data_IF_179349137095
#
_entry.id   IF_179349137095
#
_cell.length_a   1.000
_cell.length_b   1.000
_cell.length_c   1.000
_cell.angle_alpha   90.00
_cell.angle_beta   90.00
_cell.angle_gamma   90.00
#
_symmetry.space_group_name_H-M   'P 1'
#
loop_
_entity.id
_entity.type
_entity.pdbx_description
1 polymer ?
#
# COMPACT_ATOMS: atom_id res chain seq x y z
N UNK A 1 49.45 -47.80 55.28
CA UNK A 1 49.43 -47.12 53.59
C UNK A 1 48.92 -46.01 53.64
N UNK A 2 49.45 -45.17 53.04
CA UNK A 2 50.34 -43.64 52.87
C UNK A 2 48.66 -42.51 52.52
N UNK A 3 48.58 -41.74 53.44
CA UNK A 3 48.39 -40.43 52.82
C UNK A 3 47.85 -39.86 51.56
N UNK A 4 49.87 -40.37 51.04
CA UNK A 4 49.76 -39.53 49.92
C UNK A 4 49.42 -40.52 48.54
N UNK A 5 48.39 -41.47 48.59
CA UNK A 5 47.88 -42.44 47.40
C UNK A 5 46.36 -41.23 47.16
N UNK A 6 45.96 -41.02 48.26
CA UNK A 6 44.71 -40.56 47.94
C UNK A 6 44.22 -38.91 47.51
N UNK A 7 45.26 -38.64 48.00
CA UNK A 7 45.55 -36.86 47.40
C UNK A 7 46.11 -37.01 45.87
N UNK A 8 47.06 -38.47 45.51
CA UNK A 8 46.64 -38.09 44.12
C UNK A 8 45.95 -38.80 43.34
N UNK A 9 44.59 -39.34 43.16
CA UNK A 9 43.25 -39.65 42.99
C UNK A 9 42.52 -38.67 42.54
N UNK A 10 42.44 -37.91 44.47
CA UNK A 10 41.41 -36.38 44.22
C UNK A 10 42.06 -35.52 42.95
N UNK A 11 43.27 -35.26 42.89
CA UNK A 11 43.63 -33.99 41.55
C UNK A 11 43.77 -34.46 40.22
N UNK A 12 43.15 -36.06 39.85
CA UNK A 12 43.04 -36.56 38.80
C UNK A 12 41.66 -35.89 38.61
N UNK A 13 40.52 -36.26 39.46
CA UNK A 13 39.17 -36.20 39.77
C UNK A 13 38.80 -34.58 39.00
N UNK A 14 39.82 -34.11 39.91
CA UNK A 14 39.92 -32.26 39.58
C UNK A 14 40.18 -32.09 37.92
N UNK A 15 41.26 -32.52 37.55
CA UNK A 15 41.66 -32.36 36.15
C UNK A 15 40.73 -32.77 35.24
N UNK A 16 39.72 -33.54 35.16
CA UNK A 16 38.75 -33.94 34.08
C UNK A 16 37.95 -33.40 33.87
N UNK A 17 37.39 -33.29 35.47
CA UNK A 17 36.04 -31.78 35.53
C UNK A 17 35.95 -30.72 35.03
N UNK A 18 37.57 -30.57 35.20
CA UNK A 18 37.89 -28.86 34.64
C UNK A 18 37.66 -28.91 32.84
N UNK A 19 38.33 -30.10 32.25
CA UNK A 19 38.28 -30.49 30.91
C UNK A 19 36.77 -30.44 29.82
N UNK A 20 35.98 -31.00 31.02
CA UNK A 20 34.58 -31.11 30.67
C UNK A 20 34.16 -30.09 30.64
N UNK A 21 33.76 -28.86 31.59
CA UNK A 21 33.46 -28.08 31.77
C UNK A 21 33.78 -26.54 30.28
N UNK A 22 34.94 -26.98 30.05
CA UNK A 22 35.54 -25.80 29.14
C UNK A 22 35.37 -26.01 27.45
N UNK A 23 34.77 -27.42 27.35
CA UNK A 23 34.51 -27.81 25.33
C UNK A 23 32.38 -27.40 25.80
N UNK A 24 32.01 -27.05 26.95
CA UNK A 24 30.71 -27.30 27.19
C UNK A 24 30.30 -25.46 26.38
N UNK A 25 31.17 -24.58 26.63
CA UNK A 25 30.67 -23.34 26.63
C UNK A 25 31.19 -22.70 25.06
N UNK A 26 31.83 -23.46 24.54
CA UNK A 26 32.37 -22.84 23.13
C UNK A 26 30.95 -23.46 22.03
N UNK A 27 30.00 -23.77 21.98
CA UNK A 27 29.07 -23.91 21.16
C UNK A 27 27.67 -23.52 22.01
N UNK A 28 28.38 -22.12 21.70
CA UNK A 28 27.41 -21.03 21.82
C UNK A 28 27.01 -20.28 20.40
N UNK A 29 26.41 -21.46 19.55
CA UNK A 29 26.11 -20.66 18.22
C UNK A 29 25.33 -18.99 18.62
N UNK A 30 26.11 -18.56 17.73
CA UNK A 30 25.46 -17.21 17.05
C UNK A 30 24.12 -17.58 16.73
N UNK A 31 23.57 -17.66 17.64
CA UNK A 31 21.99 -17.66 17.25
C UNK A 31 21.25 -16.11 16.18
N UNK A 32 21.90 -16.22 15.08
CA UNK A 32 21.14 -15.04 14.48
C UNK A 32 20.36 -14.65 14.60
N UNK A 33 20.14 -13.24 15.31
CA UNK A 33 18.91 -12.90 15.52
C UNK A 33 17.78 -12.94 14.23
N UNK A 34 17.07 -14.35 14.10
CA UNK A 34 16.03 -14.20 12.51
C UNK A 34 15.20 -13.20 12.84
N UNK A 35 15.63 -12.07 11.58
CA UNK A 35 14.67 -11.17 12.06
C UNK A 35 13.62 -11.59 11.16
N UNK A 36 12.63 -11.73 11.91
CA UNK A 36 11.08 -11.75 11.73
C UNK A 36 10.72 -11.21 10.35
N UNK A 37 10.71 -11.26 9.03
CA UNK A 37 10.59 -10.55 7.86
C UNK A 37 8.73 -9.93 8.36
N UNK A 38 8.31 -8.68 8.26
CA UNK A 38 7.12 -8.35 8.65
C UNK A 38 6.49 -8.97 7.68
N UNK A 39 5.16 -8.74 7.39
CA UNK A 39 4.39 -8.78 6.11
C UNK A 39 4.31 -7.64 5.36
N UNK A 40 5.17 -6.57 5.87
CA UNK A 40 4.66 -5.28 5.51
C UNK A 40 6.36 -5.38 4.60
N UNK A 41 7.24 -6.25 4.71
CA UNK A 41 8.77 -6.53 3.69
C UNK A 41 8.51 -7.58 3.02
N UNK A 42 7.27 -8.16 2.88
CA UNK A 42 6.54 -9.56 1.92
C UNK A 42 6.74 -9.14 0.56
N UNK A 43 7.45 -10.12 -0.24
CA UNK A 43 7.80 -9.83 -1.43
C UNK A 43 6.84 -11.42 -1.87
N UNK A 44 6.60 -11.55 -3.49
CA UNK A 44 6.24 -12.63 -3.98
C UNK A 44 6.96 -13.98 -4.55
N UNK A 45 8.61 -13.32 -4.82
CA UNK A 45 9.82 -13.84 -5.51
C UNK A 45 8.98 -14.89 -6.18
N UNK A 46 8.73 -14.20 -7.44
CA UNK A 46 8.21 -14.89 -8.79
C UNK A 46 9.35 -15.59 -9.57
N UNK A 47 9.33 -16.89 -10.01
CA UNK A 47 10.35 -17.37 -10.50
C UNK A 47 10.72 -16.26 -11.94
N UNK A 48 11.66 -16.74 -12.77
CA UNK A 48 12.14 -15.87 -14.12
C UNK A 48 11.40 -14.41 -13.68
N UNK A 49 11.71 -13.59 -13.22
CA UNK A 49 11.29 -11.79 -13.28
C UNK A 49 12.14 -11.43 -13.99
N UNK A 50 11.73 -10.67 -14.70
CA UNK A 50 13.01 -9.67 -15.41
C UNK A 50 13.27 -8.18 -14.55
N UNK A 51 12.03 -7.74 -13.70
CA UNK A 51 12.09 -6.82 -12.90
C UNK A 51 12.11 -7.08 -11.24
N UNK A 52 13.03 -6.32 -10.90
CA UNK A 52 13.00 -5.99 -9.12
C UNK A 52 11.65 -6.04 -8.38
N UNK A 53 11.48 -6.81 -7.33
CA UNK A 53 10.08 -6.38 -6.83
C UNK A 53 10.16 -5.75 -5.62
N UNK A 54 9.23 -4.63 -5.46
CA UNK A 54 9.47 -4.18 -3.78
C UNK A 54 8.52 -4.48 -3.40
N UNK A 55 8.62 -4.45 -2.05
CA UNK A 55 7.93 -4.90 -0.93
C UNK A 55 7.16 -3.56 -0.20
N UNK A 56 5.45 -3.50 0.08
CA UNK A 56 4.91 -3.02 0.77
C UNK A 56 5.51 -1.71 1.57
N UNK A 57 6.70 -2.02 2.07
CA UNK A 57 7.52 -0.86 2.67
C UNK A 57 8.37 -0.47 1.87
N UNK A 58 9.17 -1.18 1.25
CA UNK A 58 9.77 -0.08 0.20
C UNK A 58 8.99 0.29 -0.98
N UNK A 59 7.83 0.27 -1.03
CA UNK A 59 6.89 1.24 -1.64
C UNK A 59 6.37 2.83 -1.07
N UNK A 60 6.09 2.39 0.47
CA UNK A 60 6.01 3.68 1.26
C UNK A 60 6.89 4.21 1.34
N UNK A 61 8.24 3.84 1.34
CA UNK A 61 9.84 4.91 1.31
C UNK A 61 9.76 5.49 0.12
N UNK A 62 9.63 5.07 -1.27
CA UNK A 62 9.65 5.58 -2.26
C UNK A 62 8.24 6.80 -2.58
N UNK A 63 7.35 6.38 -2.17
CA UNK A 63 6.34 7.35 -2.25
C UNK A 63 6.32 8.44 -1.44
N UNK A 64 6.90 8.64 0.23
CA UNK A 64 7.50 9.56 0.66
C UNK A 64 8.41 10.19 0.53
N UNK A 65 9.86 9.57 -0.31
CA UNK A 65 10.98 10.31 -0.88
C UNK A 65 10.93 11.00 -2.45
N UNK A 66 9.98 10.36 -3.13
CA UNK A 66 9.59 10.51 -4.64
C UNK A 66 11.04 9.78 -5.36
N UNK A 67 11.80 8.95 -5.03
CA UNK A 67 12.60 8.14 -5.45
C UNK A 67 12.34 7.40 -6.60
N UNK A 68 11.09 7.54 -7.01
CA UNK A 68 10.98 6.61 -8.18
C UNK A 68 9.66 6.79 -8.46
N UNK A 69 9.29 7.27 -10.15
CA UNK A 69 7.59 7.17 -10.41
C UNK A 69 6.98 6.18 -10.17
N UNK A 70 5.84 6.25 -9.65
CA UNK A 70 4.77 5.22 -9.32
C UNK A 70 3.89 5.17 -10.58
N UNK A 71 3.45 4.07 -10.66
CA UNK A 71 2.48 3.52 -12.03
C UNK A 71 1.43 2.61 -11.94
N UNK A 72 0.30 2.53 -11.97
CA UNK A 72 -0.69 1.92 -12.29
C UNK A 72 -0.76 1.49 -13.33
N UNK A 73 -0.70 0.42 -13.92
CA UNK A 73 -1.28 -0.46 -14.87
C UNK A 73 -2.06 -0.69 -15.20
N UNK A 74 -3.13 -0.90 -14.32
CA UNK A 74 -5.09 -0.77 -14.39
C UNK A 74 -5.36 -0.27 -15.50
N UNK A 75 -6.92 -0.50 -15.95
CA UNK A 75 -7.39 0.43 -16.70
C UNK A 75 -8.22 1.95 -15.92
N UNK A 76 -7.69 2.82 -17.30
CA UNK A 76 -7.74 3.92 -16.28
C UNK A 76 -9.47 4.19 -15.76
N UNK A 77 -10.65 3.32 -15.80
CA UNK A 77 -11.56 3.84 -14.62
C UNK A 77 -11.14 2.99 -13.35
N UNK A 78 -10.54 2.16 -13.38
CA UNK A 78 -10.00 1.21 -12.01
C UNK A 78 -9.29 1.88 -11.34
N UNK A 79 -7.97 2.65 -11.75
CA UNK A 79 -7.15 3.86 -11.02
C UNK A 79 -7.82 5.25 -10.78
N UNK A 80 -8.66 5.53 -11.66
CA UNK A 80 -9.86 6.93 -11.50
C UNK A 80 -10.74 6.44 -9.98
N UNK A 81 -11.06 5.19 -9.76
CA UNK A 81 -11.92 4.95 -8.65
C UNK A 81 -11.13 4.76 -7.32
N UNK A 82 -9.71 3.61 -7.91
CA UNK A 82 -9.50 3.84 -6.36
C UNK A 82 -7.30 3.47 -7.12
N UNK A 83 -6.52 4.13 -6.47
CA UNK A 83 -5.47 3.64 -6.78
C UNK A 83 -4.40 4.42 -5.19
N UNK A 84 -3.51 3.65 -5.33
CA UNK A 84 -2.02 4.30 -4.75
C UNK A 84 -1.82 5.74 -4.54
N UNK A 85 -1.70 6.43 -2.99
CA UNK A 85 -1.87 7.43 -3.12
C UNK A 85 -0.32 8.53 -4.03
N UNK A 86 -0.52 8.66 -5.08
CA UNK A 86 0.42 9.93 -5.87
C UNK A 86 1.19 9.14 -6.91
N UNK A 87 0.62 8.12 -6.86
CA UNK A 87 0.28 6.90 -8.27
C UNK A 87 -0.11 7.53 -9.36
N UNK A 88 0.70 7.68 -10.92
CA UNK A 88 0.23 7.74 -12.44
C UNK A 88 -0.59 6.53 -12.81
N UNK A 89 -1.30 6.93 -13.92
CA UNK A 89 -2.08 6.12 -14.27
C UNK A 89 -0.93 5.58 -16.12
N UNK A 90 -0.52 4.42 -16.48
CA UNK A 90 0.10 4.07 -17.50
C UNK A 90 -0.78 3.44 -18.62
N UNK A 91 -2.51 3.20 -18.30
CA UNK A 91 -3.37 2.35 -19.13
C UNK A 91 -4.02 3.54 -20.24
N UNK A 92 -4.62 2.77 -21.44
CA UNK A 92 -4.86 3.85 -22.30
C UNK A 92 -5.98 5.08 -21.56
N UNK A 93 -6.41 6.28 -22.02
CA UNK A 93 -7.06 7.02 -21.38
C UNK A 93 -8.72 6.39 -21.45
N UNK A 94 -9.73 7.09 -21.24
CA UNK A 94 -11.38 6.61 -21.00
C UNK A 94 -11.86 6.67 -22.13
N UNK A 95 -12.55 5.53 -22.68
CA UNK A 95 -13.11 5.46 -24.16
C UNK A 95 -12.52 4.49 -25.16
N UNK A 96 -11.20 3.68 -24.61
CA UNK A 96 -10.55 2.65 -25.34
C UNK A 96 -11.70 1.50 -24.70
N UNK A 97 -11.95 0.78 -25.77
CA UNK A 97 -12.59 -0.80 -24.95
C UNK A 97 -11.37 -1.51 -24.85
N UNK A 98 -12.17 -2.13 -23.64
CA UNK A 98 -11.18 -3.33 -22.68
C UNK A 98 -10.18 -4.21 -23.19
N UNK A 99 -10.84 -4.61 -24.60
CA UNK A 99 -10.02 -5.47 -25.02
C UNK A 99 -9.00 -4.64 -25.65
N UNK A 100 -8.93 -3.45 -25.92
CA UNK A 100 -7.43 -2.70 -26.52
C UNK A 100 -6.56 -1.66 -24.96
N UNK A 101 -6.70 -1.87 -23.89
CA UNK A 101 -6.29 -1.72 -22.95
C UNK A 101 -4.18 -2.34 -23.12
N UNK A 102 -3.85 -1.53 -23.99
CA UNK A 102 -2.56 -2.36 -24.19
C UNK A 102 -2.04 -1.23 -22.84
N UNK A 103 -0.72 -1.73 -22.35
CA UNK A 103 0.46 -0.62 -21.45
C UNK A 103 0.72 0.44 -22.21
N UNK A 104 0.59 1.80 -22.42
CA UNK A 104 1.51 2.43 -23.00
C UNK A 104 3.14 3.46 -22.56
N UNK A 105 3.84 2.12 -23.34
CA UNK A 105 5.21 2.61 -23.18
C UNK A 105 5.72 4.03 -23.39
N UNK A 106 4.53 5.08 -24.41
CA UNK A 106 5.45 6.12 -24.76
C UNK A 106 4.43 7.28 -23.83
N UNK A 107 3.48 6.98 -22.95
CA UNK A 107 3.14 7.28 -22.17
C UNK A 107 4.15 7.75 -20.76
N UNK A 108 4.28 6.80 -20.55
CA UNK A 108 5.53 6.30 -19.56
C UNK A 108 6.91 7.20 -19.78
N UNK A 109 7.43 7.26 -21.28
CA UNK A 109 8.46 8.08 -21.52
C UNK A 109 8.08 9.51 -21.55
N UNK A 110 6.60 10.05 -21.63
CA UNK A 110 6.54 11.20 -21.84
C UNK A 110 6.67 11.59 -20.00
N UNK A 111 5.93 10.88 -19.07
CA UNK A 111 6.09 11.29 -18.17
C UNK A 111 7.03 11.03 -17.28
N UNK A 112 8.15 10.64 -18.01
CA UNK A 112 9.70 10.78 -17.13
C UNK A 112 10.50 11.40 -18.26
N UNK A 113 9.97 12.47 -18.95
CA UNK A 113 10.53 13.71 -19.62
C UNK A 113 11.91 13.01 -20.86
N UNK A 114 11.32 11.70 -21.10
CA UNK A 114 12.56 11.08 -21.86
C UNK A 114 13.66 10.27 -21.36
N UNK A 115 13.08 10.51 -19.99
CA UNK A 115 14.88 9.76 -19.05
C UNK A 115 14.13 8.26 -18.78
N UNK A 116 14.95 7.26 -19.86
CA UNK A 116 15.00 5.97 -19.35
C UNK A 116 15.80 5.18 -18.38
N UNK A 117 16.09 6.25 -17.53
CA UNK A 117 17.15 5.88 -16.69
C UNK A 117 16.52 6.31 -14.93
N UNK A 118 15.48 7.01 -15.23
CA UNK A 118 13.89 7.44 -14.10
C UNK A 118 13.96 6.37 -13.06
N UNK A 119 14.18 6.11 -12.41
CA UNK A 119 13.49 5.16 -11.20
C UNK A 119 11.98 4.87 -11.57
N UNK A 120 11.66 3.70 -11.93
CA UNK A 120 9.99 3.55 -11.96
C UNK A 120 9.77 2.54 -11.29
N UNK A 121 8.39 1.97 -10.78
CA UNK A 121 7.87 1.28 -9.71
C UNK A 121 6.51 1.20 -10.51
N UNK A 122 6.04 -0.46 -10.97
CA UNK A 122 4.59 -0.32 -11.82
C UNK A 122 4.12 -1.56 -10.46
N UNK A 123 2.86 -1.32 -10.50
CA UNK A 123 1.44 -1.82 -10.02
C UNK A 123 0.70 -2.28 -10.65
N UNK A 124 -0.28 -3.46 -10.34
CA UNK A 124 -1.83 -2.95 -10.51
C UNK A 124 -2.65 -4.46 -9.79
N UNK A 125 -3.52 -5.43 -9.97
CA UNK A 125 -4.21 -6.06 -9.11
C UNK A 125 -3.78 -6.87 -8.37
N UNK A 126 -2.57 -7.29 -8.38
CA UNK A 126 -2.06 -7.97 -7.20
C UNK A 126 -1.36 -9.69 -8.54
N UNK A 127 -1.01 -10.68 -7.42
CA UNK A 127 -0.38 -11.73 -8.40
C UNK A 127 -0.48 -12.01 -9.20
N UNK A 128 -2.17 -12.39 -9.66
CA UNK A 128 -2.75 -13.15 -10.68
C UNK A 128 -2.50 -11.73 -11.90
N UNK A 129 -2.51 -10.71 -11.55
CA UNK A 129 -2.69 -9.35 -12.78
C UNK A 129 -0.94 -9.66 -13.68
N UNK A 130 -1.43 -10.02 -14.79
CA UNK A 130 -0.09 -9.82 -15.52
C UNK A 130 0.20 -8.41 -16.27
N UNK A 131 -0.94 -7.52 -16.20
CA UNK A 131 -0.41 -6.37 -16.80
C UNK A 131 0.86 -5.24 -16.46
N UNK A 132 1.17 -5.69 -14.77
CA UNK A 132 2.81 -4.69 -14.94
C UNK A 132 4.06 -5.31 -15.32
N UNK A 133 3.92 -6.56 -15.21
CA UNK A 133 4.09 -7.72 -15.49
C UNK A 133 4.59 -7.64 -17.23
N UNK A 134 3.90 -7.55 -17.75
CA UNK A 134 3.70 -7.40 -19.67
C UNK A 134 4.74 -6.10 -19.69
N UNK A 135 4.22 -4.51 -18.81
CA UNK A 135 4.41 -3.28 -18.94
C UNK A 135 5.83 -3.02 -18.49
N UNK A 136 6.38 -4.15 -17.31
CA UNK A 136 7.53 -4.16 -17.08
C UNK A 136 9.00 -4.20 -17.96
N UNK A 137 8.06 -5.02 -19.10
CA UNK A 137 8.92 -6.05 -20.05
C UNK A 137 8.84 -5.55 -21.27
N UNK A 138 7.80 -4.70 -21.80
CA UNK A 138 7.62 -3.94 -22.80
C UNK A 138 8.79 -2.60 -22.53
N UNK A 139 8.53 -2.04 -21.14
CA UNK A 139 10.06 -0.98 -20.77
C UNK A 139 11.29 -1.26 -21.20
N UNK A 140 11.73 -2.50 -20.48
CA UNK A 140 12.77 -2.78 -20.27
C UNK A 140 13.73 -3.24 -21.83
N UNK A 141 12.39 -3.66 -23.08
CA UNK A 141 13.17 -3.68 -24.41
C UNK A 141 13.00 -2.43 -24.99
N UNK A 142 12.34 -1.55 -24.49
CA UNK A 142 12.37 -0.06 -24.69
C UNK A 142 13.37 1.08 -24.27
N UNK A 143 14.77 0.20 -23.77
CA UNK A 143 15.88 0.84 -22.68
C UNK A 143 15.44 1.48 -22.05
N UNK A 144 14.27 1.07 -20.78
CA UNK A 144 14.48 1.91 -19.86
C UNK A 144 15.49 0.38 -18.42
N UNK A 145 15.89 1.48 -18.20
CA UNK A 145 16.99 0.77 -16.56
C UNK A 145 17.18 0.22 -15.28
N UNK A 146 15.76 1.10 -15.19
CA UNK A 146 15.42 0.97 -13.86
C UNK A 146 14.16 0.89 -13.35
N UNK A 147 13.43 -0.51 -13.72
CA UNK A 147 12.15 -0.94 -13.46
C UNK A 147 11.89 -1.45 -12.82
N UNK A 148 10.98 -1.80 -11.49
CA UNK A 148 10.51 -2.15 -10.63
C UNK A 148 9.13 -2.83 -10.59
N UNK A 149 9.03 -3.58 -9.57
CA UNK A 149 7.63 -3.84 -9.56
C UNK A 149 6.88 -4.64 -8.27
N UNK A 150 5.81 -3.61 -7.72
CA UNK A 150 5.19 -4.21 -6.50
C UNK A 150 3.88 -4.49 -7.18
N UNK A 151 4.56 -6.32 -6.85
CA UNK A 151 3.95 -7.34 -7.12
C UNK A 151 2.69 -7.16 -6.97
N UNK A 152 2.07 -7.55 -5.09
CA UNK A 152 1.44 -7.56 -4.31
C UNK A 152 0.11 -6.32 -4.53
N UNK A 153 0.40 -5.01 -5.44
CA UNK A 153 -0.64 -4.58 -5.79
C UNK A 153 -1.69 -4.04 -4.81
N UNK A 154 -2.89 -3.25 -5.30
CA UNK A 154 -3.69 -2.37 -5.30
C UNK A 154 -4.31 -2.96 -4.06
N UNK A 155 -4.78 -4.44 -4.11
CA UNK A 155 -5.75 -5.34 -2.56
C UNK A 155 -4.80 -5.03 -1.87
N UNK A 156 -3.38 -5.89 -1.64
CA UNK A 156 -2.47 -5.63 -0.66
C UNK A 156 -2.38 -4.58 -0.18
N UNK A 157 -2.20 -3.28 -0.46
CA UNK A 157 -2.05 -2.22 -0.28
C UNK A 157 -3.00 -1.72 0.73
N UNK A 158 -4.54 -2.15 -0.37
CA UNK A 158 -5.99 -1.64 1.08
C UNK A 158 -5.54 -2.26 2.14
N UNK A 159 -5.28 -3.79 2.03
CA UNK A 159 -4.74 -4.16 3.57
C UNK A 159 -3.88 -3.72 4.52
N UNK A 160 -2.79 -3.48 4.02
CA UNK A 160 -1.99 -3.39 4.85
C UNK A 160 -1.77 -1.83 5.09
N UNK A 161 -2.06 -1.06 4.45
CA UNK A 161 -2.18 0.33 4.23
C UNK A 161 -3.36 0.93 4.57
N UNK A 162 -4.45 0.46 3.78
CA UNK A 162 -6.14 0.80 4.43
C UNK A 162 -6.72 1.91 3.82
N UNK A 163 -5.94 2.91 3.10
CA UNK A 163 -6.57 3.87 2.06
C UNK A 163 -5.99 4.29 1.11
N UNK A 164 -6.83 5.01 -0.36
CA UNK A 164 -6.23 4.88 -1.69
C UNK A 164 -6.57 6.31 -1.82
N UNK A 165 -6.16 6.66 -3.11
CA UNK A 165 -6.78 8.24 -3.78
C UNK A 165 -7.95 7.57 -4.85
N UNK A 166 -8.74 8.44 -5.00
CA UNK A 166 -10.04 8.69 -6.09
C UNK A 166 -9.97 9.82 -6.69
N UNK A 167 -10.06 10.11 -8.03
CA UNK A 167 -10.28 10.74 -9.00
C UNK A 167 -11.76 11.10 -9.07
N UNK A 168 -11.70 12.66 -9.76
CA UNK A 168 -13.38 12.94 -10.19
C UNK A 168 -14.06 12.52 -10.99
N UNK A 169 -13.17 11.60 -11.50
CA UNK A 169 -14.22 10.91 -12.64
C UNK A 169 -14.58 9.28 -12.03
N UNK A 170 -14.11 8.93 -11.10
CA UNK A 170 -13.87 7.94 -10.13
C UNK A 170 -15.41 7.96 -9.08
N UNK A 171 -14.77 9.64 -8.07
CA UNK A 171 -16.26 9.99 -7.65
C UNK A 171 -17.49 9.70 -8.87
N UNK A 172 -17.68 10.56 -9.62
CA UNK A 172 -19.19 10.39 -10.14
C UNK A 172 -19.00 9.48 -10.22
N UNK A 173 -18.48 8.58 -11.17
CA UNK A 173 -18.81 6.96 -11.25
C UNK A 173 -19.37 7.06 -10.10
N UNK A 174 -18.81 6.43 -9.20
CA UNK A 174 -19.27 5.62 -8.01
C UNK A 174 -20.26 6.17 -7.59
N UNK A 175 -20.43 7.39 -7.35
CA UNK A 175 -21.91 8.18 -6.89
C UNK A 175 -23.41 7.81 -8.05
N UNK A 176 -23.08 7.61 -9.22
CA UNK A 176 -24.04 7.39 -10.26
C UNK A 176 -24.21 5.93 -10.26
N UNK A 177 -23.18 5.08 -9.95
CA UNK A 177 -23.47 3.67 -9.93
C UNK A 177 -23.18 2.71 -8.79
N UNK A 178 -23.19 3.20 -8.07
CA UNK A 178 -22.59 2.42 -6.35
C UNK A 178 -23.36 2.97 -5.47
N UNK A 179 -24.62 2.19 -5.67
CA UNK A 179 -26.09 2.87 -4.61
C UNK A 179 -25.29 2.80 -2.84
N UNK A 180 -24.31 1.62 -2.89
CA UNK A 180 -23.87 1.29 -1.40
C UNK A 180 -22.74 1.86 -0.98
N UNK A 181 -22.43 2.92 -1.95
CA UNK A 181 -20.99 3.89 -1.20
C UNK A 181 -21.55 4.94 -0.56
N UNK A 182 -20.90 4.73 0.87
CA UNK A 182 -20.84 5.93 1.66
C UNK A 182 -20.05 7.50 1.82
N UNK A 183 -20.91 8.36 1.58
CA UNK A 183 -19.66 9.56 0.93
C UNK A 183 -19.72 10.22 2.75
N UNK A 184 -18.64 10.53 2.42
CA UNK A 184 -18.19 10.99 3.70
C UNK A 184 -17.65 12.83 3.66
N UNK A 185 -18.12 13.82 4.20
CA UNK A 185 -17.69 14.82 4.27
C UNK A 185 -16.89 15.42 5.41
N UNK A 186 -15.37 15.16 5.66
CA UNK A 186 -14.70 15.68 6.79
C UNK A 186 -14.79 17.24 6.85
N UNK A 187 -15.20 18.26 6.25
CA UNK A 187 -15.63 19.62 7.10
C UNK A 187 -16.17 19.95 8.48
N UNK A 188 -15.80 21.12 8.79
CA UNK A 188 -16.85 21.47 10.06
C UNK A 188 -17.80 20.85 10.19
N UNK A 189 -18.79 20.88 10.92
CA UNK A 189 -20.46 20.99 11.20
C UNK A 189 -21.31 21.63 10.70
N UNK A 190 -20.12 23.16 10.90
CA UNK A 190 -20.91 24.15 10.52
C UNK A 190 -20.61 24.53 8.53
N UNK A 191 -19.66 24.00 8.71
CA UNK A 191 -19.76 24.08 6.57
C UNK A 191 -20.16 23.11 5.89
N UNK A 192 -20.33 22.06 6.64
CA UNK A 192 -21.56 21.00 6.37
C UNK A 192 -23.07 21.40 6.12
N UNK A 193 -23.48 21.68 7.20
CA UNK A 193 -25.11 22.59 7.46
C UNK A 193 -25.08 23.81 6.00
N UNK A 194 -23.84 24.38 6.03
CA UNK A 194 -23.90 25.12 4.37
C UNK A 194 -24.44 24.89 3.08
N UNK A 195 -24.16 23.34 3.29
CA UNK A 195 -24.76 22.51 2.09
C UNK A 195 -23.27 21.46 1.80
N UNK A 196 -23.70 20.37 1.80
CA UNK A 196 -23.19 19.18 1.41
C UNK A 196 -23.36 18.32 0.13
N UNK A 197 -22.94 17.27 -0.36
CA UNK A 197 -23.02 16.70 -1.43
C UNK A 197 -24.33 15.67 -1.02
N UNK A 198 -26.05 15.63 -1.84
CA UNK A 198 -26.81 15.10 -1.23
C UNK A 198 -26.18 13.45 -0.97
N UNK A 199 -26.96 13.02 0.57
CA UNK A 199 -26.83 11.47 1.25
C UNK A 199 -25.18 11.78 2.19
N UNK A 200 -24.60 12.39 1.68
CA UNK A 200 -23.10 12.68 2.20
C UNK A 200 -23.19 12.23 4.14
N UNK A 201 -22.39 11.89 4.85
CA UNK A 201 -22.27 11.74 6.05
C UNK A 201 -21.12 12.70 6.46
N UNK A 202 -21.65 13.54 7.62
CA UNK A 202 -20.11 14.62 8.21
C UNK A 202 -19.34 14.21 9.16
N UNK A 203 -18.17 13.51 8.93
CA UNK A 203 -17.59 13.31 9.90
C UNK A 203 -16.14 13.79 10.16
N UNK A 204 -15.72 14.49 10.65
CA UNK A 204 -14.52 15.33 10.91
C UNK A 204 -14.18 14.04 11.85
N UNK A 205 -12.50 14.72 11.64
CA UNK A 205 -11.72 13.53 12.06
C UNK A 205 -11.68 13.34 13.36
N UNK A 206 -12.25 14.34 14.19
CA UNK A 206 -12.28 13.98 15.89
C UNK A 206 -13.54 13.27 16.10
N UNK A 207 -14.14 12.96 14.94
CA UNK A 207 -15.84 12.24 15.56
C UNK A 207 -15.70 10.76 14.44
N UNK A 208 -14.49 10.14 14.09
CA UNK A 208 -14.50 8.95 13.13
C UNK A 208 -14.82 8.10 13.77
N UNK A 209 -14.51 7.82 15.43
CA UNK A 209 -14.86 6.61 16.25
C UNK A 209 -16.21 6.86 16.95
N UNK A 210 -16.63 7.48 16.75
CA UNK A 210 -18.11 8.03 17.32
C UNK A 210 -19.10 7.69 16.16
N UNK A 211 -18.74 7.96 15.00
CA UNK A 211 -19.31 7.09 13.91
C UNK A 211 -19.62 5.96 13.34
N UNK A 212 -18.53 5.18 14.17
CA UNK A 212 -19.15 3.28 14.25
C UNK A 212 -20.13 3.06 15.17
N UNK A 213 -20.35 4.30 15.99
CA UNK A 213 -21.61 3.52 17.03
C UNK A 213 -22.57 4.75 17.09
N UNK A 214 -22.99 5.57 16.02
CA UNK A 214 -23.86 5.82 15.61
C UNK A 214 -24.52 6.09 14.67
N UNK A 215 -24.04 5.12 13.28
CA UNK A 215 -24.62 4.44 12.57
C UNK A 215 -24.10 5.60 10.95
N UNK A 216 -23.19 6.42 11.18
CA UNK A 216 -22.70 7.05 9.92
C UNK A 216 -21.97 6.36 9.35
N UNK A 217 -20.84 5.54 9.87
CA UNK A 217 -20.10 4.33 9.02
C UNK A 217 -21.03 2.96 8.78
N UNK A 218 -20.90 1.92 7.86
CA UNK A 218 -21.11 1.16 7.50
C UNK A 218 -20.54 -0.10 8.03
N UNK A 219 -21.37 -0.02 9.27
CA UNK A 219 -20.63 -1.32 10.30
C UNK A 219 -21.45 -2.38 9.97
N UNK A 220 -22.39 -3.15 8.85
CA UNK A 220 -22.91 -4.06 8.82
C UNK A 220 -21.78 -5.12 7.63
N UNK A 221 -20.82 -4.27 7.21
CA UNK A 221 -19.98 -4.68 5.85
C UNK A 221 -19.04 -3.41 5.61
N UNK A 222 -17.72 -3.96 6.17
CA UNK A 222 -16.21 -3.31 6.52
C UNK A 222 -15.53 -3.27 4.70
N UNK A 223 -16.18 -3.36 3.77
CA UNK A 223 -15.64 -3.75 2.49
C UNK A 223 -16.45 -2.88 1.53
N UNK A 224 -17.93 -2.08 2.56
CA UNK A 224 -18.48 -0.84 1.94
C UNK A 224 -17.68 0.31 1.13
N UNK A 225 -17.71 0.38 0.17
CA UNK A 225 -16.73 1.96 -0.66
C UNK A 225 -17.07 3.00 0.73
N UNK A 226 -16.25 3.63 0.77
CA UNK A 226 -16.00 5.19 1.54
C UNK A 226 -15.41 5.44 0.60
N UNK A 227 -15.93 6.79 0.81
CA UNK A 227 -15.54 7.85 -0.31
C UNK A 227 -15.50 9.14 0.51
N UNK A 228 -14.39 9.66 1.09
CA UNK A 228 -13.84 10.77 1.41
C UNK A 228 -13.56 12.27 1.20
N UNK A 229 -14.30 13.29 1.29
CA UNK A 229 -14.24 14.14 0.61
C UNK A 229 -13.92 15.25 1.60
N UNK A 230 -13.58 16.26 1.00
CA UNK A 230 -13.29 17.86 2.42
C UNK A 230 -13.01 18.87 1.69
N UNK A 231 -12.22 20.35 2.13
CA UNK A 231 -11.89 21.30 1.51
C UNK A 231 -11.26 21.16 0.30
N UNK A 232 -10.14 20.08 0.53
CA UNK A 232 -9.31 19.42 0.08
C UNK A 232 -8.68 18.41 0.30
N UNK A 233 -7.94 17.80 -0.26
CA UNK A 233 -7.13 16.77 -0.17
C UNK A 233 -6.83 16.56 1.16
N UNK A 234 -6.16 17.64 1.29
CA UNK A 234 -4.82 17.66 3.01
C UNK A 234 -5.89 17.53 4.06
N UNK A 235 -8.14 18.03 4.25
CA UNK A 235 -8.35 17.30 5.13
C UNK A 235 -8.72 16.18 4.86
N UNK A 236 -9.33 15.88 3.74
CA UNK A 236 -9.91 14.51 3.38
C UNK A 236 -8.78 13.33 3.95
N UNK A 237 -7.89 12.99 3.33
CA UNK A 237 -6.80 12.37 3.82
C UNK A 237 -6.96 12.01 5.03
N UNK A 238 -6.58 12.98 6.06
CA UNK A 238 -6.31 12.33 7.61
C UNK A 238 -7.64 11.44 8.10
N UNK A 239 -8.90 11.47 7.20
CA UNK A 239 -9.85 11.47 8.00
C UNK A 239 -10.40 10.12 7.14
N UNK A 240 -9.59 9.56 6.27
CA UNK A 240 -9.83 8.86 5.66
C UNK A 240 -8.93 7.81 5.84
N UNK A 241 -8.09 7.78 6.40
CA UNK A 241 -7.10 7.38 7.33
C UNK A 241 -7.49 6.94 8.23
N UNK A 242 -8.04 7.78 8.81
CA UNK A 242 -8.70 7.13 10.33
C UNK A 242 -9.73 6.28 10.59
N UNK A 243 -10.62 6.66 9.48
CA UNK A 243 -11.60 5.83 9.21
C UNK A 243 -11.38 3.82 8.50
N UNK A 244 -9.70 4.01 7.58
CA UNK A 244 -9.42 2.50 7.68
C UNK A 244 -8.66 1.85 8.71
N UNK A 245 -8.01 2.70 9.70
CA UNK A 245 -7.46 1.86 11.21
C UNK A 245 -8.52 1.85 11.93
N UNK A 246 -9.87 1.70 11.71
CA UNK A 246 -11.02 0.94 12.27
C UNK A 246 -11.59 0.24 11.78
N UNK A 247 -10.85 -0.47 10.65
CA UNK A 247 -11.03 -2.42 9.80
C UNK A 247 -11.80 -1.61 8.72
N UNK A 248 -12.34 -0.65 8.23
CA UNK A 248 -12.70 -0.64 6.46
C UNK A 248 -11.81 -0.46 5.70
N UNK A 249 -12.29 -1.42 4.88
CA UNK A 249 -10.98 -2.25 3.44
C UNK A 249 -11.22 -1.39 2.32
N UNK A 250 -12.05 -0.44 1.85
CA UNK A 250 -12.61 0.50 0.81
C UNK A 250 -12.55 1.55 0.79
N UNK A 251 -11.83 2.39 1.86
CA UNK A 251 -11.41 4.00 1.69
C UNK A 251 -10.86 4.40 0.64
N UNK A 252 -11.27 5.93 0.06
CA UNK A 252 -10.74 6.47 -0.12
C UNK A 252 -10.89 8.11 -0.38
N UNK A 253 -9.81 8.62 -0.61
CA UNK A 253 -10.25 10.30 -0.45
C UNK A 253 -10.16 10.95 -1.75
N UNK A 254 -10.94 11.72 -2.18
CA UNK A 254 -11.16 12.99 -3.35
C UNK A 254 -9.42 13.79 -3.06
N UNK A 255 -9.31 13.64 -4.44
CA UNK A 255 -7.57 14.21 -4.46
C UNK A 255 -7.88 15.90 -4.28
N UNK A 256 -9.13 16.10 -5.39
CA UNK A 256 -9.59 17.49 -5.65
C UNK A 256 -10.65 18.27 -4.30
N UNK A 257 -11.11 19.93 -4.44
CA UNK A 257 -11.79 20.24 -3.91
C UNK A 257 -13.16 20.11 -3.68
N UNK A 258 -13.90 20.20 -2.55
CA UNK A 258 -15.50 20.05 -2.36
C UNK A 258 -15.93 20.89 -3.34
N UNK A 259 -15.83 22.37 -3.65
CA UNK A 259 -16.02 22.89 -4.99
C UNK A 259 -16.21 22.45 -6.13
N UNK A 260 -14.94 21.57 -6.68
CA UNK A 260 -14.95 20.87 -7.89
C UNK A 260 -16.08 19.76 -7.55
N UNK A 261 -16.10 19.10 -6.68
CA UNK A 261 -17.35 17.95 -6.82
C UNK A 261 -18.97 18.46 -6.32
N UNK A 262 -19.27 20.44 -5.89
CA UNK A 262 -20.79 20.71 -5.90
C UNK A 262 -20.79 21.16 -7.03
N UNK A 263 -19.87 21.38 -8.18
CA UNK A 263 -20.18 22.12 -9.42
C UNK A 263 -20.65 20.84 -10.23
N UNK A 264 -20.30 19.54 -9.94
CA UNK A 264 -20.78 18.48 -11.19
C UNK A 264 -22.13 17.82 -10.55
N UNK A 265 -22.00 17.60 -9.33
CA UNK A 265 -22.91 17.08 -8.20
C UNK A 265 -24.02 17.68 -7.60
N UNK A 266 -24.99 17.45 -8.39
CA UNK A 266 -26.18 18.48 -7.90
C UNK A 266 -27.09 17.45 -7.48
#
# INVERSE_FOLDING_TARGET
MSRHAEVRKMRWIAAVCATIVGIALTVGGFAGAQTVATIMAAKLLEPNQKTVEVSTEELIRILADGSAVVFDARPHLEWAISHIPGANNAAPKPGVPMSQYVSDVNEILRAVNGDKTRPIVLYCNGPFCGKSKRLGEELLAAGFTNVRRYQLGAPTWRALVGYMEIELNGVLYAYRNDKTAVFVDARSPEEFKTGSLPGAKNIPLAEVKAAKDDGRLPMEDHNTRIIVFGKDSAQARPVAEAIAREAFHNVTYFVGTFSTLRSVIK
#
